data_IF_268788317825
#
_entry.id   IF_268788317825
#
_cell.length_a   1.000
_cell.length_b   1.000
_cell.length_c   1.000
_cell.angle_alpha   90.00
_cell.angle_beta   90.00
_cell.angle_gamma   90.00
#
_symmetry.space_group_name_H-M   'P 1'
#
loop_
_entity.id
_entity.type
_entity.pdbx_description
1 polymer ?
#
# COMPACT_ATOMS: atom_id res chain seq x y z
N UNK A 1 -7.55 -6.03 -37.23
CA UNK A 1 -7.09 -4.82 -36.84
C UNK A 1 -6.85 -4.68 -35.73
N UNK A 2 -5.20 -3.98 -35.94
CA UNK A 2 -4.61 -4.34 -34.27
C UNK A 2 -5.11 -3.34 -33.78
N UNK A 3 -6.21 -3.68 -32.87
CA UNK A 3 -6.34 -2.71 -31.64
C UNK A 3 -5.62 -2.27 -30.79
N UNK A 4 -4.46 -1.30 -31.52
CA UNK A 4 -3.17 -0.52 -30.71
C UNK A 4 -4.22 0.64 -29.65
N UNK A 5 -4.64 0.34 -28.56
CA UNK A 5 -5.01 0.70 -27.39
C UNK A 5 -4.05 1.55 -25.98
N UNK A 6 -4.03 2.70 -25.75
CA UNK A 6 -3.19 3.78 -25.51
C UNK A 6 -3.59 3.95 -24.27
N UNK A 7 -2.92 4.31 -23.15
CA UNK A 7 -3.83 4.86 -22.14
C UNK A 7 -2.90 6.29 -21.95
N UNK A 8 -4.14 7.47 -22.61
CA UNK A 8 -2.95 8.80 -22.28
C UNK A 8 -3.62 9.47 -21.13
N UNK A 9 -2.54 9.88 -20.89
CA UNK A 9 -2.64 11.04 -19.55
C UNK A 9 -2.69 12.14 -20.03
N UNK A 10 -3.65 12.79 -19.82
CA UNK A 10 -4.08 14.23 -20.68
C UNK A 10 -4.10 15.12 -19.40
N UNK A 11 -3.05 16.24 -19.44
CA UNK A 11 -2.25 17.22 -18.38
C UNK A 11 -2.75 18.73 -18.99
N UNK A 12 -3.59 19.68 -18.69
CA UNK A 12 -3.83 20.87 -18.62
C UNK A 12 -2.96 21.37 -17.75
N UNK A 13 -1.76 22.49 -17.29
CA UNK A 13 -1.95 23.00 -16.38
C UNK A 13 -2.06 24.35 -16.41
N UNK A 14 -2.19 24.87 -15.01
CA UNK A 14 -2.35 26.32 -15.60
C UNK A 14 -0.46 26.80 -14.81
N UNK A 15 0.29 26.54 -14.36
CA UNK A 15 1.39 26.85 -13.88
C UNK A 15 2.33 25.76 -14.15
N UNK A 16 3.89 25.69 -14.24
CA UNK A 16 4.93 24.63 -15.30
C UNK A 16 4.57 23.78 -13.46
N UNK A 17 4.52 22.05 -14.26
CA UNK A 17 4.45 21.18 -13.52
C UNK A 17 6.16 20.91 -13.20
N UNK A 18 6.32 20.76 -10.97
CA UNK A 18 7.45 20.31 -10.72
C UNK A 18 8.01 18.87 -11.61
N UNK A 19 9.16 18.87 -11.60
CA UNK A 19 9.67 17.11 -11.43
C UNK A 19 9.27 16.39 -10.78
N UNK A 20 9.48 16.65 -9.92
CA UNK A 20 8.80 15.26 -8.48
C UNK A 20 7.28 15.11 -8.85
N UNK A 21 6.70 16.48 -9.21
CA UNK A 21 5.17 15.92 -9.19
C UNK A 21 5.38 15.13 -9.94
N UNK A 22 5.84 15.42 -11.44
CA UNK A 22 5.42 14.73 -12.76
C UNK A 22 6.09 13.55 -12.46
N UNK A 23 7.21 13.36 -12.09
CA UNK A 23 7.79 12.12 -11.78
C UNK A 23 7.36 10.87 -11.15
N UNK A 24 6.49 11.54 -9.58
CA UNK A 24 5.73 10.86 -8.99
C UNK A 24 4.34 10.09 -9.15
N UNK A 25 3.76 11.36 -10.33
CA UNK A 25 2.80 10.66 -10.89
C UNK A 25 2.87 9.46 -11.97
N UNK A 26 3.75 10.05 -12.81
CA UNK A 26 4.39 8.60 -13.30
C UNK A 26 4.30 7.61 -13.11
N UNK A 27 5.38 7.64 -12.42
CA UNK A 27 5.59 6.38 -11.11
C UNK A 27 4.81 5.62 -10.90
N UNK A 28 3.90 6.11 -10.36
CA UNK A 28 2.29 6.06 -9.64
C UNK A 28 1.45 5.31 -10.80
N UNK A 29 1.34 5.49 -11.37
CA UNK A 29 0.42 4.83 -12.67
C UNK A 29 1.77 3.59 -13.08
N UNK A 30 2.72 3.96 -13.51
CA UNK A 30 3.36 2.50 -13.42
C UNK A 30 3.38 1.53 -12.71
N UNK A 31 3.36 1.74 -11.51
CA UNK A 31 3.51 0.84 -10.62
C UNK A 31 1.69 0.41 -10.41
N UNK A 32 1.19 0.92 -10.71
CA UNK A 32 -0.39 0.28 -9.87
C UNK A 32 -0.37 -0.25 -11.40
N UNK A 33 -0.74 0.10 -12.97
CA UNK A 33 -0.59 -1.02 -14.13
C UNK A 33 0.01 -2.33 -13.82
N UNK A 34 1.23 -2.10 -13.41
CA UNK A 34 2.26 -3.49 -13.09
C UNK A 34 1.40 -4.11 -11.88
N UNK A 35 1.02 -3.85 -10.60
CA UNK A 35 0.49 -4.63 -9.96
C UNK A 35 -1.13 -5.09 -10.15
N UNK A 36 -1.96 -4.34 -10.55
CA UNK A 36 -2.77 -4.61 -11.93
C UNK A 36 -2.95 -5.86 -12.75
N UNK A 37 -1.84 -5.39 -13.27
CA UNK A 37 -1.33 -6.37 -14.38
C UNK A 37 -0.88 -7.91 -14.43
N UNK A 38 -0.36 -7.90 -12.86
CA UNK A 38 -0.06 -9.53 -12.13
C UNK A 38 -0.93 -10.06 -11.98
N UNK A 39 -2.36 -9.27 -11.30
CA UNK A 39 -3.63 -9.78 -10.47
C UNK A 39 -4.46 -9.99 -11.71
N UNK A 40 -4.44 -9.68 -12.57
CA UNK A 40 -5.69 -9.60 -14.08
C UNK A 40 -5.28 -10.00 -15.31
N UNK A 41 -4.12 -10.35 -15.24
CA UNK A 41 -3.22 -11.25 -16.60
C UNK A 41 -3.58 -12.34 -17.06
N UNK A 42 -4.23 -12.51 -18.19
CA UNK A 42 -4.52 -14.13 -18.58
C UNK A 42 -3.29 -14.95 -19.11
N UNK A 43 -2.13 -14.03 -19.74
CA UNK A 43 -1.06 -15.02 -19.54
C UNK A 43 -0.02 -14.63 -18.48
N UNK A 44 0.87 -15.22 -19.03
CA UNK A 44 2.35 -14.87 -18.01
C UNK A 44 2.79 -13.01 -18.89
N UNK A 45 2.63 -13.13 -19.95
CA UNK A 45 3.21 -12.08 -21.35
C UNK A 45 2.31 -10.96 -20.21
N UNK A 46 0.90 -11.33 -19.83
CA UNK A 46 0.06 -9.91 -19.46
C UNK A 46 0.41 -9.81 -18.23
N UNK A 47 0.61 -11.14 -17.63
CA UNK A 47 0.66 -10.80 -16.06
C UNK A 47 1.82 -9.95 -15.33
N UNK A 48 2.79 -9.82 -16.89
CA UNK A 48 4.09 -8.89 -16.76
C UNK A 48 4.13 -7.54 -17.60
N UNK A 49 3.62 -7.32 -17.94
CA UNK A 49 2.87 -6.17 -19.06
C UNK A 49 3.77 -4.76 -17.75
N UNK A 50 4.16 -3.86 -18.21
CA UNK A 50 4.62 -2.78 -18.12
C UNK A 50 4.29 -1.66 -18.66
N UNK A 51 4.09 -0.47 -18.18
CA UNK A 51 3.58 0.89 -18.89
C UNK A 51 5.34 1.71 -19.46
N UNK A 52 5.06 1.97 -20.47
CA UNK A 52 5.82 2.71 -21.10
C UNK A 52 5.82 4.32 -21.77
N UNK A 53 6.35 5.55 -21.81
CA UNK A 53 6.08 6.76 -22.07
C UNK A 53 6.47 6.55 -23.83
N UNK A 54 5.75 6.40 -24.99
CA UNK A 54 5.96 6.46 -25.95
C UNK A 54 6.12 7.76 -26.33
N UNK A 55 5.29 9.10 -26.00
CA UNK A 55 5.10 10.40 -26.56
C UNK A 55 4.81 11.38 -25.26
N UNK A 56 5.65 12.72 -25.72
CA UNK A 56 4.96 13.67 -24.78
C UNK A 56 4.49 14.66 -25.59
N UNK A 57 3.23 15.61 -26.02
CA UNK A 57 3.56 16.27 -26.97
C UNK A 57 2.88 17.93 -26.02
N UNK A 58 3.40 18.87 -27.18
CA UNK A 58 2.88 20.30 -26.93
C UNK A 58 1.60 21.14 -26.21
N UNK A 59 1.47 21.54 -25.54
CA UNK A 59 0.18 22.35 -25.60
C UNK A 59 -0.27 21.78 -24.31
N UNK A 60 -0.45 20.64 -24.14
CA UNK A 60 -1.12 19.94 -22.96
C UNK A 60 -0.15 18.40 -22.51
N UNK A 61 0.88 18.30 -21.36
CA UNK A 61 1.16 17.06 -21.35
C UNK A 61 0.49 15.73 -21.41
N UNK A 62 0.16 15.12 -23.09
CA UNK A 62 0.49 14.01 -23.61
C UNK A 62 1.60 13.00 -23.21
N UNK A 63 0.55 12.06 -22.59
CA UNK A 63 1.40 10.64 -21.83
C UNK A 63 0.87 9.28 -22.39
N UNK A 64 0.80 8.84 -23.60
CA UNK A 64 0.80 7.75 -24.28
C UNK A 64 1.55 6.78 -23.57
N UNK A 65 0.72 5.81 -22.96
CA UNK A 65 1.48 4.31 -22.49
C UNK A 65 0.79 3.56 -22.83
N UNK A 66 2.08 2.28 -23.21
CA UNK A 66 1.71 1.34 -24.27
C UNK A 66 1.84 -0.19 -23.26
N UNK A 67 1.45 -1.11 -23.57
CA UNK A 67 1.93 -2.29 -22.88
C UNK A 67 2.75 -3.49 -24.22
N UNK A 68 3.76 -3.30 -23.98
CA UNK A 68 5.03 -4.19 -24.58
C UNK A 68 4.79 -5.66 -23.69
N UNK A 69 3.70 -6.53 -24.33
CA UNK A 69 3.67 -8.16 -24.63
C UNK A 69 3.98 -8.13 -25.90
N UNK A 70 5.30 -9.22 -25.74
CA UNK A 70 6.77 -9.21 -26.46
C UNK A 70 5.93 -9.37 -28.15
N UNK A 71 6.92 -8.77 -29.19
CA UNK A 71 7.13 -8.45 -30.55
C UNK A 71 6.51 -10.08 -31.16
N UNK A 72 6.62 -11.16 -30.69
CA UNK A 72 6.34 -12.51 -31.16
C UNK A 72 4.66 -12.07 -31.31
N UNK A 73 4.66 -12.55 -32.79
CA UNK A 73 3.20 -12.23 -33.20
C UNK A 73 2.41 -14.17 -32.57
N UNK A 74 1.38 -13.55 -32.08
CA UNK A 74 0.15 -14.36 -31.84
C UNK A 74 -1.16 -14.08 -32.08
N UNK A 75 -1.86 -14.91 -33.08
CA UNK A 75 -3.07 -14.54 -34.04
C UNK A 75 -4.63 -14.52 -33.24
N UNK A 76 -4.38 -15.09 -31.45
CA UNK A 76 -5.28 -15.41 -31.12
C UNK A 76 -5.70 -15.47 -29.38
N UNK A 77 -5.37 -13.84 -28.96
CA UNK A 77 -5.64 -13.81 -27.84
C UNK A 77 -7.13 -13.11 -27.75
N UNK A 78 -7.98 -13.47 -27.17
CA UNK A 78 -9.31 -12.87 -27.56
C UNK A 78 -8.98 -11.87 -26.24
N UNK A 79 -9.35 -10.65 -27.11
CA UNK A 79 -9.03 -9.26 -26.42
C UNK A 79 -9.65 -9.16 -24.62
N UNK A 80 -8.88 -8.88 -24.23
CA UNK A 80 -8.35 -8.96 -22.99
C UNK A 80 -7.60 -7.36 -23.72
N UNK A 81 -8.31 -6.08 -23.63
CA UNK A 81 -7.42 -4.77 -23.42
C UNK A 81 -7.31 -4.83 -22.10
N UNK A 82 -6.32 -5.17 -21.56
CA UNK A 82 -5.76 -4.87 -20.58
C UNK A 82 -5.61 -3.08 -19.76
N UNK A 83 -4.88 -2.46 -20.94
CA UNK A 83 -5.30 -1.28 -20.95
C UNK A 83 -6.32 -0.54 -20.20
N UNK A 84 -7.37 -0.74 -20.81
CA UNK A 84 -9.05 -0.55 -21.40
C UNK A 84 -9.66 -0.74 -19.66
N UNK A 85 -9.13 -2.38 -19.32
CA UNK A 85 -9.43 -2.69 -18.18
C UNK A 85 -9.02 -2.22 -16.94
N UNK A 86 -7.78 -1.59 -17.04
CA UNK A 86 -7.10 -0.61 -16.17
C UNK A 86 -7.84 0.61 -15.76
N UNK A 87 -7.91 1.41 -17.43
CA UNK A 87 -8.61 2.37 -16.84
C UNK A 87 -9.78 2.62 -16.38
N UNK A 88 -10.84 1.37 -16.88
CA UNK A 88 -11.61 1.01 -15.37
C UNK A 88 -11.78 0.95 -14.13
N UNK A 89 -10.22 0.26 -13.83
CA UNK A 89 -9.84 0.29 -12.49
C UNK A 89 -9.97 1.54 -11.98
N UNK A 90 -8.94 2.38 -12.40
CA UNK A 90 -8.51 4.03 -11.93
C UNK A 90 -10.06 4.80 -12.36
N UNK A 91 -11.19 4.49 -12.76
CA UNK A 91 -12.31 4.72 -12.30
C UNK A 91 -12.88 4.31 -11.20
N UNK A 92 -13.26 3.24 -10.97
CA UNK A 92 -13.66 2.48 -9.92
C UNK A 92 -13.23 3.27 -8.62
N UNK A 93 -11.74 3.46 -8.23
CA UNK A 93 -10.94 4.29 -7.70
C UNK A 93 -11.66 5.35 -7.73
N UNK A 94 -11.97 6.15 -8.78
CA UNK A 94 -12.04 7.26 -8.69
C UNK A 94 -13.69 7.66 -8.65
N UNK A 95 -14.38 6.52 -8.84
CA UNK A 95 -15.86 6.70 -8.31
C UNK A 95 -16.13 6.78 -6.79
N UNK A 96 -14.88 5.38 -6.26
CA UNK A 96 -15.11 5.79 -4.91
C UNK A 96 -15.03 6.57 -3.78
N UNK A 97 -13.28 7.16 -4.32
CA UNK A 97 -12.98 8.35 -3.26
C UNK A 97 -13.38 9.73 -3.74
N UNK A 98 -13.92 9.63 -4.86
CA UNK A 98 -14.90 11.52 -5.63
C UNK A 98 -16.05 11.58 -5.19
N UNK A 99 -16.78 10.26 -6.13
CA UNK A 99 -17.64 10.18 -5.80
C UNK A 99 -18.60 9.40 -4.92
N UNK A 100 -18.05 8.95 -3.63
CA UNK A 100 -18.74 8.24 -2.69
C UNK A 100 -19.60 7.32 -3.90
N UNK A 101 -19.28 6.41 -4.45
CA UNK A 101 -20.17 5.67 -5.56
C UNK A 101 -19.27 4.03 -5.73
N UNK A 102 -20.19 2.78 -5.97
CA UNK A 102 -19.22 1.69 -6.15
C UNK A 102 -18.72 1.39 -4.44
N UNK A 103 -18.91 0.12 -4.58
CA UNK A 103 -17.63 -0.87 -3.85
C UNK A 103 -16.20 -0.22 -3.44
N UNK A 104 -15.73 -0.64 -2.49
CA UNK A 104 -14.34 -0.07 -1.71
C UNK A 104 -13.39 -0.93 -2.83
N UNK A 105 -12.55 0.20 -3.04
CA UNK A 105 -11.53 -1.20 -4.46
C UNK A 105 -11.03 -1.45 -3.11
N UNK A 106 -10.15 -3.19 -3.88
CA UNK A 106 -9.61 -3.56 -2.91
C UNK A 106 -8.04 -3.30 -3.15
N UNK A 107 -7.50 -2.31 -2.35
CA UNK A 107 -6.00 -1.97 -2.58
C UNK A 107 -4.73 -2.18 -1.89
N UNK A 108 -3.49 -2.57 -2.00
CA UNK A 108 -2.48 -2.80 -0.76
C UNK A 108 -2.25 -1.19 0.09
N UNK A 109 -1.51 -1.75 0.60
CA UNK A 109 -0.44 -0.14 1.58
C UNK A 109 0.28 0.24 0.39
N UNK A 110 1.21 -0.27 -0.80
CA UNK A 110 1.33 0.16 -1.95
C UNK A 110 1.16 0.97 -2.74
N UNK A 111 -0.30 0.51 -3.02
CA UNK A 111 -1.54 0.46 -4.17
C UNK A 111 -1.96 1.88 -3.36
N UNK A 112 -2.64 1.90 -2.45
CA UNK A 112 -2.72 3.39 -1.82
C UNK A 112 -2.37 4.27 -1.83
N UNK A 113 -0.81 4.22 -1.34
CA UNK A 113 1.01 4.87 -2.04
C UNK A 113 0.23 5.15 -3.19
N UNK A 114 0.04 4.42 -4.18
CA UNK A 114 0.16 4.66 -5.78
C UNK A 114 -1.19 5.56 -5.88
N UNK A 115 -2.44 5.48 -5.45
CA UNK A 115 -3.63 5.85 -5.86
C UNK A 115 -3.23 7.96 -4.81
N UNK A 116 -2.57 7.98 -3.90
CA UNK A 116 -1.82 9.07 -3.57
C UNK A 116 -0.91 9.91 -4.43
N UNK A 117 -0.22 9.07 -4.88
CA UNK A 117 0.31 9.84 -6.05
C UNK A 117 0.32 10.07 -7.23
N UNK A 118 -0.44 9.37 -7.54
CA UNK A 118 -1.09 9.26 -9.16
C UNK A 118 -2.05 10.95 -9.48
N UNK A 119 -2.36 11.71 -8.23
CA UNK A 119 -2.94 12.44 -8.42
C UNK A 119 -2.19 14.02 -7.60
N UNK A 120 -1.06 13.89 -7.63
CA UNK A 120 0.17 14.71 -7.59
C UNK A 120 0.15 16.00 -7.99
N UNK A 121 -0.03 16.18 -9.38
CA UNK A 121 -0.06 16.49 -10.18
C UNK A 121 -1.26 17.71 -10.24
N UNK A 122 -2.78 17.23 -10.57
CA UNK A 122 -3.73 18.36 -9.83
C UNK A 122 -3.88 18.76 -8.77
N UNK A 123 -3.30 17.50 -7.90
CA UNK A 123 -3.44 18.32 -6.24
C UNK A 123 -2.86 19.87 -5.91
N UNK A 124 -1.56 19.46 -6.46
CA UNK A 124 -0.63 20.63 -6.63
C UNK A 124 -0.93 21.96 -7.90
N UNK A 125 -1.73 21.79 -8.61
CA UNK A 125 -2.58 23.09 -9.44
C UNK A 125 -3.96 23.44 -9.00
N UNK A 126 -4.10 24.54 -8.81
CA UNK A 126 -5.60 25.14 -8.47
C UNK A 126 -6.47 25.12 -9.40
N UNK A 127 -5.36 25.63 -11.17
CA UNK A 127 -6.67 25.45 -12.08
C UNK A 127 -6.66 24.14 -13.08
N UNK A 128 -5.15 23.21 -12.36
CA UNK A 128 -5.02 22.48 -13.60
C UNK A 128 -6.11 20.91 -13.54
N UNK A 129 -5.90 20.60 -14.76
CA UNK A 129 -7.24 19.60 -14.84
C UNK A 129 -5.90 18.10 -15.30
N UNK A 130 -6.56 17.00 -14.71
CA UNK A 130 -5.30 15.52 -15.26
C UNK A 130 -6.87 15.02 -15.81
N UNK A 131 -6.72 14.28 -16.77
CA UNK A 131 -7.72 13.18 -17.37
C UNK A 131 -7.20 11.91 -17.90
N UNK A 132 -7.76 11.04 -17.23
CA UNK A 132 -7.02 9.53 -18.06
C UNK A 132 -8.18 8.62 -18.75
N UNK A 133 -7.80 8.99 -20.09
CA UNK A 133 -8.64 7.74 -21.32
C UNK A 133 -7.65 6.49 -22.10
N UNK A 134 -8.62 6.41 -22.75
CA UNK A 134 -8.10 4.96 -23.63
C UNK A 134 -8.00 5.49 -24.79
N UNK A 135 -7.45 5.78 -25.98
CA UNK A 135 -7.88 6.53 -27.20
C UNK A 135 -6.99 5.06 -28.11
N UNK A 136 -7.81 5.44 -29.22
CA UNK A 136 -6.96 3.97 -30.52
C UNK A 136 -5.88 5.11 -31.10
N UNK A 137 -4.87 4.70 -30.90
CA UNK A 137 -3.37 5.67 -31.18
C UNK A 137 -3.46 5.90 -32.57
N UNK A 138 -4.42 4.93 -33.65
CA UNK A 138 -4.15 5.36 -35.38
C UNK A 138 -5.22 6.10 -35.62
N UNK A 139 -6.38 6.33 -35.07
CA UNK A 139 -7.65 7.00 -35.00
C UNK A 139 -7.58 8.55 -34.35
N UNK A 140 -6.84 8.08 -33.37
CA UNK A 140 -6.86 9.54 -31.92
C UNK A 140 -8.12 9.36 -31.73
N UNK A 141 -9.18 8.62 -31.67
CA UNK A 141 -10.68 8.87 -30.94
C UNK A 141 -10.90 8.60 -29.46
N UNK A 142 -10.59 8.63 -28.46
CA UNK A 142 -11.18 8.57 -27.48
C UNK A 142 -12.45 7.28 -27.04
N UNK A 143 -11.76 6.20 -27.16
CA UNK A 143 -12.38 4.80 -26.63
C UNK A 143 -12.95 4.88 -25.29
N UNK A 144 -11.93 5.60 -24.20
CA UNK A 144 -12.35 5.65 -22.89
C UNK A 144 -12.12 7.01 -22.31
N UNK A 145 -13.36 7.67 -21.26
CA UNK A 145 -12.79 8.86 -20.75
C UNK A 145 -13.80 8.69 -19.31
N UNK A 146 -12.71 8.28 -18.16
CA UNK A 146 -13.07 7.54 -17.38
C UNK A 146 -13.59 8.65 -15.67
N UNK A 147 -12.60 9.14 -15.81
CA UNK A 147 -11.88 10.15 -14.82
C UNK A 147 -11.65 11.45 -15.29
N UNK A 148 -11.53 12.57 -14.83
CA UNK A 148 -10.63 14.10 -14.41
C UNK A 148 -10.63 14.38 -13.18
N UNK A 149 -9.40 14.98 -12.63
CA UNK A 149 -9.34 15.22 -11.76
C UNK A 149 -8.74 16.81 -11.98
N UNK A 150 -9.51 17.79 -10.56
CA UNK A 150 -9.09 18.73 -10.75
C UNK A 150 -8.31 19.04 -9.12
N UNK A 151 -7.85 20.08 -8.88
CA UNK A 151 -7.66 20.58 -7.36
C UNK A 151 -7.79 19.94 -6.11
N UNK A 152 -9.55 20.47 -6.30
CA UNK A 152 -10.14 19.49 -5.06
C UNK A 152 -10.29 18.09 -4.91
N UNK A 153 -10.61 17.71 -6.12
CA UNK A 153 -10.46 16.08 -5.99
C UNK A 153 -9.01 15.45 -5.98
N UNK A 154 -7.94 16.23 -6.77
CA UNK A 154 -6.98 15.42 -6.02
C UNK A 154 -6.68 15.54 -4.57
N UNK A 155 -6.63 17.10 -4.13
CA UNK A 155 -6.42 17.07 -2.73
C UNK A 155 -7.05 16.15 -1.93
N UNK A 156 -8.67 15.74 -2.27
CA UNK A 156 -9.75 15.10 -1.41
C UNK A 156 -8.85 13.18 -1.52
N UNK A 157 -8.67 13.20 -2.70
CA UNK A 157 -8.02 11.33 -2.76
C UNK A 157 -6.75 11.45 -1.75
N UNK A 158 -5.85 12.83 -1.84
CA UNK A 158 -4.54 12.38 -1.11
C UNK A 158 -5.00 12.33 0.22
N UNK A 159 -6.21 13.14 0.88
CA UNK A 159 -6.36 12.92 2.28
C UNK A 159 -6.86 12.01 3.09
N UNK A 160 -7.74 11.15 1.85
CA UNK A 160 -8.60 9.96 1.83
C UNK A 160 -7.44 8.80 1.82
N UNK A 161 -6.34 8.86 1.35
CA UNK A 161 -5.78 7.61 0.70
C UNK A 161 -4.82 7.69 2.00
N UNK A 162 -4.47 8.96 2.53
CA UNK A 162 -3.31 9.02 3.69
C UNK A 162 -3.83 8.79 4.99
N UNK A 163 -5.63 8.85 5.31
CA UNK A 163 -6.06 8.69 6.09
C UNK A 163 -6.32 6.66 6.30
N UNK A 164 -6.69 6.09 5.06
CA UNK A 164 -6.70 4.73 4.73
C UNK A 164 -5.06 4.16 5.01
N UNK A 165 -4.08 4.76 4.70
CA UNK A 165 -2.81 4.57 4.84
C UNK A 165 -2.80 4.43 6.33
N UNK A 166 -2.97 5.19 7.08
CA UNK A 166 -2.72 5.62 8.72
C UNK A 166 -3.51 4.17 9.17
N UNK A 167 -4.85 4.27 8.91
CA UNK A 167 -5.97 3.21 9.58
C UNK A 167 -5.15 1.84 8.89
N UNK A 168 -5.13 1.47 7.88
CA UNK A 168 -4.23 -0.05 7.41
C UNK A 168 -3.07 -0.02 7.93
N UNK A 169 -2.21 1.06 8.25
CA UNK A 169 -0.87 0.89 9.18
C UNK A 169 -0.98 0.84 10.88
N UNK A 170 -2.05 1.22 11.09
CA UNK A 170 -2.60 1.07 12.86
C UNK A 170 -2.96 -0.23 12.74
N UNK A 171 -3.66 -1.15 11.37
CA UNK A 171 -4.18 -2.00 11.95
C UNK A 171 -2.80 -3.32 11.66
N UNK A 172 -1.92 -2.58 10.51
CA UNK A 172 -1.01 -3.67 10.68
C UNK A 172 0.37 -3.27 11.49
N UNK A 173 0.10 -2.38 12.24
CA UNK A 173 1.10 -2.25 13.86
C UNK A 173 0.53 -3.13 15.11
N UNK A 174 -0.57 -4.08 14.37
CA UNK A 174 -0.13 -5.45 14.54
C UNK A 174 1.13 -6.24 13.67
N UNK A 175 2.18 -5.57 13.47
CA UNK A 175 3.51 -5.38 12.99
C UNK A 175 3.74 -7.09 13.44
N UNK A 176 4.72 -7.51 11.77
CA UNK A 176 5.49 -8.84 11.48
C UNK A 176 5.50 -9.60 12.81
N UNK A 177 4.26 -10.51 13.00
CA UNK A 177 4.41 -11.25 13.81
C UNK A 177 5.60 -12.41 14.65
N UNK A 178 6.38 -11.78 14.74
CA UNK A 178 7.83 -12.48 15.43
C UNK A 178 7.10 -13.62 16.20
N UNK A 179 7.40 -15.02 15.08
CA UNK A 179 7.05 -16.38 16.42
C UNK A 179 7.87 -16.67 16.94
N UNK A 180 7.81 -17.86 17.47
CA UNK A 180 8.85 -19.13 18.41
C UNK A 180 9.52 -18.41 19.31
N UNK A 181 8.99 -16.74 19.55
CA UNK A 181 10.80 -16.15 20.24
C UNK A 181 10.89 -16.49 21.58
N UNK A 182 12.26 -17.02 22.11
CA UNK A 182 12.03 -16.82 23.31
C UNK A 182 12.60 -14.99 24.17
N UNK A 183 11.57 -15.15 24.93
CA UNK A 183 11.42 -13.99 26.07
C UNK A 183 11.44 -14.87 27.20
N UNK A 184 12.38 -13.53 27.91
CA UNK A 184 12.77 -13.23 29.16
C UNK A 184 12.13 -12.46 30.13
N UNK A 185 11.72 -13.05 31.57
CA UNK A 185 11.19 -11.45 31.97
C UNK A 185 11.85 -10.65 33.02
N UNK A 186 12.35 -9.38 32.99
CA UNK A 186 13.34 -8.50 33.28
C UNK A 186 12.58 -8.09 34.69
N UNK A 187 11.11 -7.86 34.31
CA UNK A 187 10.31 -7.14 35.62
C UNK A 187 9.44 -7.17 35.81
N UNK A 188 8.59 -7.75 36.78
CA UNK A 188 7.02 -8.05 37.07
C UNK A 188 6.99 -7.19 38.30
N UNK A 189 5.82 -6.33 37.95
CA UNK A 189 5.27 -5.25 39.34
C UNK A 189 3.73 -5.58 39.66
N UNK A 190 4.13 -5.56 41.07
CA UNK A 190 2.33 -5.73 41.60
C UNK A 190 1.84 -4.35 41.76
N UNK A 191 0.88 -4.34 41.28
CA UNK A 191 0.22 -3.50 41.42
C UNK A 191 0.50 -2.00 41.83
N UNK A 192 0.17 -1.14 40.52
CA UNK A 192 -0.05 0.60 41.08
C UNK A 192 1.20 1.53 40.50
N UNK A 193 2.21 1.40 40.37
CA UNK A 193 3.14 2.07 40.26
C UNK A 193 3.79 2.51 38.66
N UNK A 194 3.91 3.98 38.31
CA UNK A 194 4.13 4.67 36.80
C UNK A 194 4.85 3.88 35.81
N UNK A 195 5.66 2.82 35.97
CA UNK A 195 6.56 1.93 35.02
C UNK A 195 6.38 0.38 34.80
N UNK A 196 5.83 0.13 33.99
CA UNK A 196 4.94 -1.14 33.98
C UNK A 196 6.27 -2.64 33.73
N UNK A 197 5.49 -3.62 33.52
CA UNK A 197 6.06 -4.53 33.29
C UNK A 197 7.07 -5.00 31.87
N UNK A 198 8.08 -5.69 31.95
CA UNK A 198 9.44 -5.68 30.81
C UNK A 198 9.81 -6.81 30.73
N UNK A 199 10.17 -7.14 29.42
CA UNK A 199 11.24 -8.60 29.25
C UNK A 199 12.32 -8.09 28.18
N UNK A 200 12.83 -8.98 27.58
CA UNK A 200 13.81 -9.19 26.68
C UNK A 200 13.64 -10.41 25.75
N UNK A 201 14.01 -10.06 24.52
CA UNK A 201 14.02 -11.28 23.66
C UNK A 201 15.21 -10.84 22.83
N UNK A 202 16.42 -11.45 22.94
CA UNK A 202 17.48 -11.61 22.68
C UNK A 202 17.97 -11.24 20.95
N UNK A 203 16.94 -12.06 20.62
CA UNK A 203 16.99 -12.11 19.03
C UNK A 203 15.93 -11.15 18.26
N UNK A 204 15.59 -10.38 19.11
CA UNK A 204 14.87 -8.69 18.56
C UNK A 204 15.83 -7.74 18.65
N UNK A 205 15.98 -7.49 20.25
CA UNK A 205 16.86 -6.33 20.66
C UNK A 205 17.08 -6.72 22.54
N UNK A 206 18.19 -6.33 22.55
CA UNK A 206 18.76 -6.67 23.72
C UNK A 206 18.73 -5.24 24.90
N UNK A 207 17.51 -4.66 24.52
CA UNK A 207 16.75 -3.51 25.40
C UNK A 207 15.81 -4.46 26.14
N UNK A 208 15.30 -3.77 27.41
CA UNK A 208 14.41 -4.07 28.77
C UNK A 208 12.81 -3.55 27.57
N UNK A 209 12.31 -3.90 27.33
CA UNK A 209 10.90 -3.19 26.46
C UNK A 209 9.86 -3.66 27.53
N UNK A 210 8.54 -3.05 27.28
CA UNK A 210 7.42 -3.05 27.92
C UNK A 210 6.76 -3.92 27.39
N UNK A 211 5.98 -5.43 28.34
CA UNK A 211 5.24 -5.73 27.48
C UNK A 211 3.55 -5.20 28.07
N UNK A 212 3.00 -5.69 26.66
CA UNK A 212 1.82 -5.58 27.09
C UNK A 212 0.89 -6.79 26.21
N UNK A 213 0.07 -7.59 26.80
CA UNK A 213 -0.76 -9.20 26.70
C UNK A 213 -1.84 -9.09 25.89
N UNK A 214 -1.90 -9.65 24.62
CA UNK A 214 -3.74 -9.73 24.14
C UNK A 214 -4.45 -10.07 24.44
N UNK A 215 -4.49 -11.35 25.62
CA UNK A 215 -5.69 -10.88 26.93
C UNK A 215 -5.09 -11.23 28.24
N UNK A 216 -5.68 -11.21 29.25
CA UNK A 216 -6.12 -11.38 30.71
C UNK A 216 -5.52 -12.54 30.64
N UNK A 217 -5.85 -13.31 30.02
CA UNK A 217 -5.28 -15.04 30.41
C UNK A 217 -3.83 -15.28 30.12
N UNK A 218 -3.33 -14.49 28.93
CA UNK A 218 -2.08 -14.66 28.85
C UNK A 218 -1.08 -14.31 29.99
N UNK A 219 -1.92 -12.62 30.46
CA UNK A 219 -0.78 -12.02 31.67
C UNK A 219 -0.89 -12.92 32.59
N UNK A 220 -2.09 -13.57 32.95
CA UNK A 220 -1.88 -14.47 33.95
C UNK A 220 -0.97 -15.60 34.05
N UNK A 221 -1.18 -16.66 32.80
CA UNK A 221 -0.21 -17.13 32.24
C UNK A 221 1.37 -17.48 32.69
N UNK A 222 1.46 -16.14 32.27
CA UNK A 222 2.89 -15.64 31.98
C UNK A 222 3.05 -15.44 33.58
N UNK A 223 2.75 -14.38 33.97
CA UNK A 223 2.82 -13.31 35.50
C UNK A 223 2.54 -13.80 36.60
N UNK A 224 1.65 -14.70 36.67
CA UNK A 224 1.13 -15.11 37.87
C UNK A 224 0.62 -16.60 37.77
N UNK A 225 1.89 -17.50 37.50
CA UNK A 225 2.39 -18.97 37.66
C UNK A 225 2.65 -19.14 39.01
N UNK A 226 2.27 -20.06 39.37
CA UNK A 226 2.85 -20.81 40.77
C UNK A 226 4.60 -20.54 41.00
N UNK A 227 5.53 -20.47 40.37
CA UNK A 227 6.48 -20.44 40.23
C UNK A 227 7.19 -18.71 39.96
N UNK A 228 8.30 -18.73 40.62
CA UNK A 228 8.52 -17.38 39.97
C UNK A 228 8.72 -16.89 38.72
N UNK A 229 8.20 -16.21 37.24
CA UNK A 229 8.16 -15.91 35.96
C UNK A 229 9.56 -15.37 35.75
N UNK A 230 10.30 -14.75 36.46
CA UNK A 230 11.77 -14.32 35.90
C UNK A 230 12.77 -15.55 36.00
N UNK A 231 12.27 -16.62 36.74
CA UNK A 231 13.10 -17.99 36.75
C UNK A 231 13.17 -18.56 35.27
N UNK A 232 12.02 -18.11 34.41
CA UNK A 232 11.53 -19.00 32.90
C UNK A 232 12.11 -18.05 31.97
N UNK A 233 11.90 -18.77 30.70
CA UNK A 233 11.79 -18.36 29.48
C UNK A 233 10.57 -18.98 28.82
N UNK A 234 9.87 -18.15 27.89
CA UNK A 234 9.02 -18.11 27.36
C UNK A 234 8.55 -18.17 25.69
N UNK A 235 8.36 -19.23 25.37
CA UNK A 235 8.52 -19.51 24.13
C UNK A 235 6.98 -18.29 23.32
N UNK A 236 7.19 -17.58 22.76
CA UNK A 236 5.85 -16.59 22.49
C UNK A 236 5.98 -15.95 20.59
N UNK A 237 4.81 -15.53 20.60
CA UNK A 237 4.39 -14.46 19.28
C UNK A 237 4.37 -13.56 19.76
N UNK A 238 5.22 -12.84 18.97
CA UNK A 238 5.07 -11.27 19.71
C UNK A 238 4.86 -10.13 18.52
N UNK A 239 4.51 -8.98 18.41
CA UNK A 239 4.64 -7.83 17.84
C UNK A 239 5.13 -7.06 18.38
N UNK A 240 6.37 -5.99 17.76
CA UNK A 240 7.46 -5.32 18.25
C UNK A 240 6.38 -3.78 18.26
N UNK A 241 6.22 -3.17 19.67
CA UNK A 241 5.24 -1.66 19.33
C UNK A 241 6.32 -0.96 19.27
N UNK A 242 6.36 0.36 18.41
CA UNK A 242 7.63 1.45 18.50
C UNK A 242 6.54 2.75 18.69
N UNK A 243 7.52 3.76 19.01
CA UNK A 243 6.93 5.02 19.42
C UNK A 243 8.10 5.47 18.62
N UNK A 244 8.32 7.02 17.71
CA UNK A 244 9.06 7.35 17.01
C UNK A 244 9.96 6.44 16.16
N UNK A 245 9.55 5.20 15.72
CA UNK A 245 10.29 4.59 15.00
C UNK A 245 11.07 3.88 16.15
N UNK A 246 11.47 3.75 17.18
CA UNK A 246 12.27 2.55 18.18
C UNK A 246 11.42 1.79 19.02
N UNK A 247 11.78 0.49 19.01
CA UNK A 247 11.07 -0.81 19.91
C UNK A 247 11.01 0.08 21.17
N UNK A 248 9.53 0.27 21.79
CA UNK A 248 9.34 0.21 22.83
C UNK A 248 8.43 -0.70 23.87
N UNK A 249 8.05 -1.37 23.15
CA UNK A 249 6.76 -2.45 24.07
C UNK A 249 7.06 -3.93 22.90
N UNK A 250 6.89 -4.85 23.70
CA UNK A 250 6.48 -6.18 23.22
C UNK A 250 4.70 -6.53 23.29
N UNK A 251 3.89 -6.40 22.31
CA UNK A 251 2.56 -6.85 22.48
C UNK A 251 2.55 -8.50 22.60
N UNK A 252 2.33 -9.55 23.30
CA UNK A 252 2.37 -10.73 23.21
C UNK A 252 1.00 -11.43 22.72
N UNK A 253 1.13 -11.95 21.86
CA UNK A 253 0.08 -12.47 20.94
C UNK A 253 -0.11 -14.02 21.37
N UNK A 254 0.35 -14.95 21.95
CA UNK A 254 0.55 -16.52 22.23
C UNK A 254 1.69 -16.60 22.83
N UNK A 255 1.51 -17.36 24.05
CA UNK A 255 2.35 -18.26 24.35
C UNK A 255 2.19 -20.29 24.13
N UNK A 256 3.83 -20.63 23.59
CA UNK A 256 3.89 -21.72 23.25
C UNK A 256 4.28 -22.92 23.98
N UNK A 257 5.06 -22.57 24.80
CA UNK A 257 6.26 -22.98 25.71
C UNK A 257 6.93 -22.01 26.71
N UNK A 258 7.09 -22.76 27.90
CA UNK A 258 7.51 -22.64 28.89
C UNK A 258 9.16 -23.57 29.42
N UNK A 259 9.85 -22.79 29.20
CA UNK A 259 11.66 -23.14 29.89
C UNK A 259 12.01 -22.80 31.40
N UNK A 260 12.56 -23.54 31.89
CA UNK A 260 13.14 -22.87 33.02
C UNK A 260 14.71 -22.66 32.43
N UNK A 261 15.38 -21.70 33.06
CA UNK A 261 16.20 -21.27 33.43
C UNK A 261 16.97 -21.70 34.56
N UNK A 262 17.63 -22.38 34.81
CA UNK A 262 18.82 -22.83 35.69
C UNK A 262 19.39 -21.70 36.62
#
# INVERSE_FOLDING_TARGET
>A
MNNNNVLRIHIKNSQPVDVSDFTKTMSAFGTLFSNFAQKNGKSKEEANAKLYVSKIIEGSIDIHLVELASLAVIPFVENSNLILDFAKHIKSIYDYFVLSKGDEPELNVPELKGVHDMVSIPANDRNGLMTVQVINDNAGNVIFEGCTFNHIEGNGIQNQSDNALKERKALSNEGDIYRKQLMTIYQVRKDGADRGNKGVIDAISDRKLGLVFDSDTLEDDILRSAQNPMLKGYIVDVIVQTVQGKPAAYKIMALHDVIDLD
#
